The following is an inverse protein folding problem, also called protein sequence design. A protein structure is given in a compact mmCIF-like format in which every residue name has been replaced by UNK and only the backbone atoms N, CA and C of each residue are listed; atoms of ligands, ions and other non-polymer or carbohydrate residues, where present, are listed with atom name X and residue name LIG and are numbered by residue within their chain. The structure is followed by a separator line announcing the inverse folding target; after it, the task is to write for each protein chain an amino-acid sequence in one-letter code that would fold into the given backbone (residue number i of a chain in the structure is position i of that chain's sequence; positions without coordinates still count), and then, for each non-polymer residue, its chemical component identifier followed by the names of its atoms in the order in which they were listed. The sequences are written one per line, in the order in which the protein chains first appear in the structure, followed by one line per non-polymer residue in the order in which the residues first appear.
data_IF_551355514277
#
_entry.id   IF_551355514277
#
_cell.length_a   1.000
_cell.length_b   1.000
_cell.length_c   1.000
_cell.angle_alpha   90.00
_cell.angle_beta   90.00
_cell.angle_gamma   90.00
#
_symmetry.space_group_name_H-M   'P 1'
#
loop_
_entity.id
_entity.type
_entity.pdbx_description
1 polymer ?
#
# COMPACT_ATOMS: atom_id res chain seq x y z
N UNK A 1 75.57 39.75 23.25
CA UNK A 1 75.60 38.52 23.08
C UNK A 1 74.01 38.66 23.09
N UNK A 2 73.08 38.81 22.10
CA UNK A 2 71.74 38.73 22.05
C UNK A 2 71.20 37.18 21.39
N UNK A 3 70.32 36.62 22.04
CA UNK A 3 69.60 35.56 22.54
C UNK A 3 68.48 35.60 21.64
N UNK A 4 67.77 35.49 20.33
CA UNK A 4 66.61 35.30 20.18
C UNK A 4 65.51 33.71 20.51
N UNK A 5 65.08 34.32 21.19
CA UNK A 5 63.67 33.17 21.69
C UNK A 5 62.80 32.87 20.32
N UNK A 6 63.12 32.00 19.80
CA UNK A 6 62.12 31.44 18.96
C UNK A 6 60.44 31.02 19.58
N UNK A 7 59.23 31.18 19.11
CA UNK A 7 57.97 31.03 19.37
C UNK A 7 57.30 30.31 18.42
N UNK A 8 57.55 28.66 18.63
CA UNK A 8 56.94 27.86 17.64
C UNK A 8 55.47 27.67 17.97
N UNK A 9 54.52 28.49 17.32
CA UNK A 9 52.94 28.50 17.63
C UNK A 9 52.83 26.91 16.92
N UNK A 10 52.33 26.02 18.23
CA UNK A 10 51.59 24.66 17.49
C UNK A 10 50.04 24.84 17.61
N UNK A 11 49.67 24.78 16.36
CA UNK A 11 48.21 24.76 15.55
C UNK A 11 47.50 23.65 15.69
N UNK A 12 46.67 23.59 16.95
CA UNK A 12 46.10 21.99 17.19
C UNK A 12 44.85 22.43 16.09
N UNK A 13 44.03 21.45 15.23
CA UNK A 13 43.32 21.16 14.34
C UNK A 13 42.08 20.08 15.05
N UNK A 14 41.52 20.96 15.63
CA UNK A 14 40.56 20.08 16.58
C UNK A 14 39.52 19.31 15.60
N UNK A 15 39.76 18.21 15.38
CA UNK A 15 38.73 17.33 14.36
C UNK A 15 37.40 17.13 15.05
N UNK A 16 36.29 17.54 14.95
CA UNK A 16 34.86 17.24 15.38
C UNK A 16 34.59 15.95 15.10
N UNK A 17 34.11 14.93 15.64
CA UNK A 17 33.72 13.75 15.40
C UNK A 17 32.19 13.85 14.97
N UNK A 18 32.34 13.46 13.76
CA UNK A 18 31.29 13.26 12.85
C UNK A 18 30.48 12.43 13.59
N UNK A 19 29.50 12.56 14.18
CA UNK A 19 28.53 11.93 14.54
C UNK A 19 27.44 10.97 13.59
N UNK A 20 27.41 9.88 13.02
CA UNK A 20 27.30 9.24 12.24
C UNK A 20 25.98 8.70 12.74
N UNK A 21 24.94 9.29 12.72
CA UNK A 21 23.31 8.50 13.47
C UNK A 21 23.21 8.00 12.62
N UNK A 22 23.50 6.81 13.31
CA UNK A 22 22.64 5.70 12.55
C UNK A 22 21.12 5.84 11.69
N UNK A 23 20.45 5.61 11.24
CA UNK A 23 19.00 5.54 10.83
C UNK A 23 18.43 4.45 11.47
N UNK A 24 17.40 4.94 12.21
CA UNK A 24 16.32 3.63 12.60
C UNK A 24 15.93 3.00 11.67
N UNK A 25 16.48 1.42 12.03
CA UNK A 25 15.58 0.42 11.28
C UNK A 25 14.07 0.77 10.84
N UNK A 26 13.60 0.10 9.47
CA UNK A 26 12.05 0.09 9.42
C UNK A 26 11.37 -0.82 9.94
N UNK A 27 10.82 -0.70 11.03
CA UNK A 27 9.74 -1.40 11.54
C UNK A 27 8.38 -2.34 10.52
N UNK A 28 8.67 -3.52 11.02
CA UNK A 28 7.33 -4.33 10.02
C UNK A 28 6.16 -3.76 9.66
N UNK A 29 5.46 -3.65 8.50
CA UNK A 29 4.53 -2.73 8.16
C UNK A 29 3.48 -3.16 9.55
N UNK A 30 2.24 -2.78 9.56
CA UNK A 30 1.42 -3.19 10.44
C UNK A 30 0.11 -2.58 9.44
N UNK A 31 -0.71 -3.64 9.70
CA UNK A 31 -2.07 -3.48 9.35
C UNK A 31 -3.32 -3.97 10.91
N UNK A 32 -3.61 -3.13 11.37
CA UNK A 32 -4.82 -4.03 12.08
C UNK A 32 -6.47 -2.89 12.07
N UNK A 33 -7.46 -3.66 12.87
CA UNK A 33 -8.53 -2.75 12.58
C UNK A 33 -8.91 -2.76 14.24
N UNK A 34 -9.86 -1.73 14.39
CA UNK A 34 -10.45 -1.01 15.76
C UNK A 34 -11.92 -1.07 15.37
N UNK A 35 -12.85 -1.68 15.39
CA UNK A 35 -14.33 -1.54 15.51
C UNK A 35 -14.55 -0.97 13.92
N UNK A 36 -14.70 0.65 14.32
CA UNK A 36 -14.90 1.13 12.79
C UNK A 36 -13.89 1.81 11.97
N UNK A 37 -12.62 1.29 12.61
CA UNK A 37 -11.58 1.63 12.13
C UNK A 37 -10.33 0.88 11.46
N UNK A 38 -9.43 1.21 10.75
CA UNK A 38 -8.64 0.39 10.02
C UNK A 38 -6.96 1.18 9.77
N UNK A 39 -6.31 0.45 10.71
CA UNK A 39 -5.00 1.03 10.57
C UNK A 39 -4.31 0.68 9.53
N UNK A 40 -3.35 1.25 8.53
CA UNK A 40 -2.21 0.43 8.06
C UNK A 40 -1.29 1.54 7.96
N UNK A 41 0.06 1.10 8.56
CA UNK A 41 1.40 1.59 8.71
C UNK A 41 2.48 1.33 7.61
N UNK A 42 2.77 1.85 7.13
CA UNK A 42 4.07 1.05 5.61
C UNK A 42 5.25 1.12 6.23
N UNK A 43 6.39 0.68 5.70
CA UNK A 43 7.33 0.17 6.00
C UNK A 43 8.63 1.69 5.81
N UNK A 44 7.95 2.61 5.74
CA UNK A 44 8.49 4.02 6.10
C UNK A 44 7.60 4.57 7.68
N UNK A 45 6.68 3.94 8.29
CA UNK A 45 6.31 4.70 9.61
C UNK A 45 5.25 5.60 9.07
N UNK A 46 4.92 5.49 7.39
CA UNK A 46 3.62 6.47 7.07
C UNK A 46 2.59 6.16 7.54
N UNK A 47 1.32 6.51 8.28
CA UNK A 47 0.15 5.69 8.62
C UNK A 47 -0.75 6.74 8.34
N UNK A 48 -1.79 5.23 8.05
CA UNK A 48 -2.88 5.89 7.46
C UNK A 48 -4.33 5.18 8.77
N UNK A 49 -5.12 6.35 8.80
CA UNK A 49 -6.15 5.60 9.76
C UNK A 49 -7.68 5.73 8.82
N UNK A 50 -8.30 4.69 8.50
CA UNK A 50 -9.55 5.18 7.73
C UNK A 50 -10.74 4.58 8.58
N UNK A 51 -11.62 5.63 8.36
CA UNK A 51 -13.09 4.78 9.36
C UNK A 51 -14.00 3.79 8.12
N UNK A 52 -14.71 2.76 8.53
CA UNK A 52 -14.70 1.61 7.84
C UNK A 52 -16.81 1.96 8.07
N UNK A 53 -16.33 2.52 6.65
CA UNK A 53 -18.33 2.92 6.57
C UNK A 53 -18.91 1.64 5.89
N UNK A 54 -19.51 0.52 6.54
CA UNK A 54 -19.65 -0.69 6.12
C UNK A 54 -20.77 -0.70 5.39
N UNK A 55 -21.90 0.00 5.19
CA UNK A 55 -23.15 -0.32 4.99
C UNK A 55 -23.20 -0.59 2.93
N UNK A 56 -23.15 -1.68 2.58
CA UNK A 56 -23.09 -1.71 0.77
C UNK A 56 -24.46 -1.75 0.77
N UNK A 57 -25.79 -1.67 1.96
CA UNK A 57 -27.37 -1.67 1.52
C UNK A 57 -27.71 -0.34 2.01
N UNK A 58 -27.02 0.60 2.35
CA UNK A 58 -27.30 1.62 2.78
C UNK A 58 -27.23 2.52 1.50
N UNK A 59 -28.91 3.28 1.09
CA UNK A 59 -28.57 4.17 0.43
C UNK A 59 -28.17 5.54 0.64
N UNK A 60 -27.65 5.94 1.59
CA UNK A 60 -27.24 6.82 2.57
C UNK A 60 -26.20 7.15 2.32
N UNK A 61 -25.68 8.73 1.75
CA UNK A 61 -24.51 9.28 1.58
C UNK A 61 -23.36 8.59 2.12
N UNK A 62 -22.57 7.95 1.55
CA UNK A 62 -21.31 7.19 1.90
C UNK A 62 -20.33 8.03 2.22
N UNK A 63 -19.74 7.86 3.72
CA UNK A 63 -18.69 9.04 3.77
C UNK A 63 -17.57 7.91 4.58
N UNK A 64 -16.23 8.10 3.96
CA UNK A 64 -15.09 7.74 4.33
C UNK A 64 -14.15 9.10 4.81
N UNK A 65 -13.81 8.93 6.34
CA UNK A 65 -12.88 9.33 6.41
C UNK A 65 -11.17 9.12 6.76
N UNK A 66 -10.51 9.92 6.78
CA UNK A 66 -9.54 9.42 6.68
C UNK A 66 -8.34 10.15 7.31
N UNK A 67 -7.62 10.04 8.14
CA UNK A 67 -6.18 10.53 8.42
C UNK A 67 -4.83 9.61 8.37
N UNK A 68 -4.10 10.67 7.43
CA UNK A 68 -2.75 10.00 7.60
C UNK A 68 -1.92 10.95 8.13
N UNK A 69 -0.65 10.29 8.48
CA UNK A 69 0.35 11.04 8.87
C UNK A 69 2.18 10.22 8.30
N UNK A 70 2.37 11.26 8.39
CA UNK A 70 3.82 10.70 7.88
C UNK A 70 4.68 10.51 8.96
N UNK A 71 5.85 9.63 9.14
CA UNK A 71 7.07 9.64 10.24
C UNK A 71 7.67 10.78 10.54
N UNK A 72 8.39 10.84 11.48
CA UNK A 72 9.30 11.80 11.49
C UNK A 72 9.41 13.16 12.28
N UNK A 73 9.88 14.07 13.46
CA UNK A 73 9.30 14.75 14.16
C UNK A 73 8.64 16.03 13.63
N UNK A 74 8.49 16.48 12.32
CA UNK A 74 7.98 17.06 11.85
C UNK A 74 6.49 17.40 11.26
N UNK A 75 5.88 16.25 10.51
CA UNK A 75 5.19 15.55 10.23
C UNK A 75 3.51 15.75 10.70
N UNK A 76 3.29 16.46 10.04
CA UNK A 76 1.43 17.19 10.45
C UNK A 76 0.58 16.11 10.08
N UNK A 77 -0.55 15.73 10.33
CA UNK A 77 -0.96 14.82 10.13
C UNK A 77 -2.42 15.71 9.40
N UNK A 78 -2.95 14.68 8.14
CA UNK A 78 -3.91 15.39 7.52
C UNK A 78 -4.87 14.63 7.63
N UNK A 79 -6.03 15.30 6.83
CA UNK A 79 -7.59 14.55 7.47
C UNK A 79 -8.27 14.68 5.66
N UNK A 80 -8.52 13.53 5.07
CA UNK A 80 -9.29 13.34 3.93
C UNK A 80 -11.12 12.69 3.98
N UNK A 81 -11.87 13.71 2.91
CA UNK A 81 -13.12 13.16 3.30
C UNK A 81 -13.46 12.64 1.62
N UNK A 82 -13.87 11.43 1.09
CA UNK A 82 -14.52 10.67 0.62
C UNK A 82 -15.89 10.45 0.80
N UNK A 83 -16.71 11.41 -0.08
CA UNK A 83 -18.32 11.36 -0.01
C UNK A 83 -18.54 10.66 -1.58
N UNK A 84 -19.83 10.39 -1.45
CA UNK A 84 -20.58 10.21 -2.92
C UNK A 84 -21.77 11.00 -3.37
N UNK A 85 -21.48 12.33 -2.36
CA UNK A 85 -22.08 13.28 -2.95
C UNK A 85 -21.57 14.96 -2.00
N UNK A 86 -21.39 16.16 -2.63
CA UNK A 86 -21.13 17.75 -1.86
C UNK A 86 -21.56 17.09 -0.82
N UNK A 87 -19.80 17.56 0.24
CA UNK A 87 -20.67 18.20 1.90
C UNK A 87 -20.63 19.17 1.73
N UNK A 88 -21.66 19.84 2.62
CA UNK A 88 -21.50 21.22 2.99
C UNK A 88 -21.43 21.42 4.70
N UNK A 89 -20.02 21.23 4.43
CA UNK A 89 -18.77 21.43 5.48
C UNK A 89 -19.34 21.97 7.23
N UNK A 90 -20.48 23.40 6.80
CA UNK A 90 -21.03 23.66 7.85
C UNK A 90 -22.08 23.47 8.79
N UNK A 91 -22.64 22.19 8.31
CA UNK A 91 -23.69 21.36 8.53
C UNK A 91 -22.77 20.05 9.48
N UNK A 92 -21.51 20.13 9.75
CA UNK A 92 -20.48 19.36 10.46
C UNK A 92 -21.25 19.29 12.15
N UNK A 93 -21.55 17.66 12.40
CA UNK A 93 -22.02 17.69 13.61
C UNK A 93 -21.46 16.32 14.08
N UNK A 94 -20.63 16.61 15.41
CA UNK A 94 -20.23 15.37 16.18
C UNK A 94 -21.13 15.04 17.81
N UNK A 95 -21.62 14.04 17.79
CA UNK A 95 -22.43 13.50 17.94
C UNK A 95 -23.81 14.30 18.23
N UNK A 96 -24.17 14.46 16.92
CA UNK A 96 -25.58 15.79 16.83
C UNK A 96 -25.13 17.16 17.55
N UNK A 97 -23.94 17.62 17.62
CA UNK A 97 -23.58 19.00 18.32
C UNK A 97 -23.05 19.64 17.09
N UNK A 98 -23.02 20.57 16.78
CA UNK A 98 -22.57 21.50 15.66
C UNK A 98 -20.93 21.29 15.54
N UNK A 99 -20.57 21.58 14.41
CA UNK A 99 -18.77 21.25 15.22
C UNK A 99 -18.54 22.67 13.59
N UNK A 100 -18.63 23.77 13.83
CA UNK A 100 -17.76 24.76 12.99
C UNK A 100 -16.28 24.91 12.29
N UNK A 101 -15.78 24.44 13.70
CA UNK A 101 -14.51 24.07 13.14
C UNK A 101 -13.97 23.51 11.40
N UNK A 102 -15.11 22.33 11.48
CA UNK A 102 -14.95 21.39 9.97
C UNK A 102 -15.23 22.48 9.36
N UNK A 103 -15.40 24.06 8.96
CA UNK A 103 -16.12 24.72 8.00
C UNK A 103 -14.51 25.23 7.25
N UNK A 104 -13.66 25.08 8.04
CA UNK A 104 -12.26 25.73 7.55
C UNK A 104 -10.99 25.45 6.88
N UNK A 105 -10.61 26.03 5.84
CA UNK A 105 -9.57 25.34 4.36
C UNK A 105 -9.73 24.29 4.49
N UNK A 106 -10.65 23.44 2.99
CA UNK A 106 -10.53 22.11 2.68
C UNK A 106 -10.40 22.68 1.30
N UNK A 107 -9.21 22.00 0.26
CA UNK A 107 -9.29 21.73 -1.14
C UNK A 107 -9.81 20.42 -1.83
N UNK A 108 -10.04 20.67 -2.45
CA UNK A 108 -10.09 19.39 -3.20
C UNK A 108 -8.83 18.62 -3.67
N UNK A 109 -8.84 17.53 -3.88
CA UNK A 109 -7.72 16.57 -3.92
C UNK A 109 -7.98 15.13 -5.14
N UNK A 110 -7.50 14.47 -5.72
CA UNK A 110 -7.22 13.75 -6.64
C UNK A 110 -7.60 14.15 -7.68
N UNK A 111 -7.39 12.88 -8.97
CA UNK A 111 -8.21 13.67 -10.74
C UNK A 111 -9.07 13.79 -10.51
N UNK A 112 -9.98 13.96 -11.99
CA UNK A 112 -11.21 14.04 -12.15
C UNK A 112 -11.92 12.65 -12.02
N UNK A 113 -12.70 12.44 -11.03
CA UNK A 113 -13.63 11.11 -10.82
C UNK A 113 -13.97 10.50 -12.28
N UNK A 114 -13.90 9.17 -12.08
CA UNK A 114 -14.73 8.42 -13.35
C UNK A 114 -16.44 8.37 -12.89
N UNK A 115 -16.88 8.30 -14.20
CA UNK A 115 -19.00 8.38 -14.15
C UNK A 115 -19.22 7.22 -12.83
N UNK A 116 -18.06 6.39 -13.01
CA UNK A 116 -18.67 4.97 -11.78
C UNK A 116 -18.04 5.08 -10.49
N UNK A 117 -17.26 6.02 -9.97
CA UNK A 117 -16.54 5.90 -8.94
C UNK A 117 -17.38 5.92 -7.60
N UNK A 118 -17.77 5.40 -6.68
CA UNK A 118 -18.39 5.39 -5.71
C UNK A 118 -18.12 6.55 -4.77
N UNK A 119 -17.22 6.92 -4.24
CA UNK A 119 -17.07 8.53 -3.86
C UNK A 119 -16.05 9.46 -5.02
N UNK A 120 -17.08 10.41 -5.64
CA UNK A 120 -16.31 11.45 -6.48
C UNK A 120 -15.81 12.64 -6.25
N UNK A 121 -16.46 12.73 -4.57
CA UNK A 121 -16.01 13.61 -3.79
C UNK A 121 -15.61 13.49 -3.14
N UNK A 122 -13.80 14.36 -3.10
CA UNK A 122 -12.83 14.16 -2.34
C UNK A 122 -12.22 15.79 -2.09
N UNK A 123 -12.26 15.95 -0.81
CA UNK A 123 -11.65 16.96 0.00
C UNK A 123 -10.27 16.64 1.19
N UNK A 124 -9.29 17.77 1.42
CA UNK A 124 -8.68 17.50 2.32
C UNK A 124 -8.47 18.62 2.72
N UNK A 125 -7.92 18.59 3.99
CA UNK A 125 -7.49 19.40 5.12
C UNK A 125 -6.19 18.90 5.52
N UNK A 126 -5.29 20.00 5.47
CA UNK A 126 -3.62 20.01 6.14
C UNK A 126 -3.65 21.12 7.35
N UNK A 127 -4.44 21.96 7.37
CA UNK A 127 -4.66 23.04 8.47
C UNK A 127 -4.45 22.61 9.82
N UNK A 128 -3.48 22.74 10.66
CA UNK A 128 -3.11 22.57 11.94
C UNK A 128 -4.16 22.55 12.88
N UNK A 129 -4.75 23.81 12.68
CA UNK A 129 -6.43 24.20 13.78
C UNK A 129 -7.23 23.05 13.39
N UNK A 130 -7.44 23.42 12.17
CA UNK A 130 -8.61 22.27 11.96
C UNK A 130 -8.32 20.53 12.36
N UNK A 131 -7.51 20.42 11.94
CA UNK A 131 -6.75 19.22 12.68
C UNK A 131 -7.39 19.16 13.48
N UNK A 132 -6.49 20.08 15.34
CA UNK A 132 -6.78 19.61 16.17
C UNK A 132 -7.93 19.96 17.03
N UNK A 133 -8.57 20.80 16.36
CA UNK A 133 -9.99 21.00 16.67
C UNK A 133 -11.16 19.23 16.82
N UNK A 134 -10.77 18.83 15.41
CA UNK A 134 -11.51 18.00 14.73
C UNK A 134 -10.88 17.03 16.22
N UNK A 135 -9.59 16.31 15.94
CA UNK A 135 -9.12 15.52 16.94
C UNK A 135 -9.14 16.03 18.34
N UNK A 136 -9.86 16.89 18.86
CA UNK A 136 -10.14 17.26 20.21
C UNK A 136 -11.62 16.83 20.20
N UNK A 137 -12.88 17.11 19.24
CA UNK A 137 -14.21 16.72 19.35
C UNK A 137 -14.44 15.23 19.18
N UNK A 138 -13.47 14.99 18.61
CA UNK A 138 -13.62 13.02 18.49
C UNK A 138 -13.46 12.12 19.38
N UNK A 139 -12.45 12.81 20.23
CA UNK A 139 -11.43 11.79 21.04
C UNK A 139 -12.81 10.80 21.57
N UNK A 140 -13.99 11.19 22.41
CA UNK A 140 -14.98 10.41 22.94
C UNK A 140 -16.17 10.44 22.51
N UNK A 141 -16.09 10.68 20.84
CA UNK A 141 -17.79 10.88 20.10
C UNK A 141 -17.91 9.73 19.34
N UNK A 142 -19.06 9.21 19.08
CA UNK A 142 -19.39 8.37 18.76
C UNK A 142 -19.96 7.86 16.51
N UNK A 143 -20.03 9.89 16.72
CA UNK A 143 -20.40 10.09 15.34
C UNK A 143 -19.98 11.14 14.87
N UNK A 144 -19.63 11.33 13.27
CA UNK A 144 -19.88 12.28 12.63
C UNK A 144 -20.28 12.26 11.28
N UNK A 145 -21.12 13.17 11.62
CA UNK A 145 -22.28 13.58 10.62
C UNK A 145 -22.58 14.78 9.69
N UNK A 146 -22.45 14.97 8.54
CA UNK A 146 -22.76 16.22 7.54
C UNK A 146 -24.17 16.35 7.50
N UNK A 147 -25.20 17.39 6.93
CA UNK A 147 -26.48 17.73 6.89
C UNK A 147 -27.80 17.32 7.91
N UNK A 148 -28.69 17.36 7.02
CA UNK A 148 -29.83 17.55 8.27
C UNK A 148 -29.99 16.04 9.35
N UNK A 149 -29.74 16.42 10.49
CA UNK A 149 -29.77 14.79 11.13
C UNK A 149 -31.40 13.37 10.54
N UNK A 150 -32.37 14.14 10.14
CA UNK A 150 -33.56 13.98 9.84
C UNK A 150 -33.60 13.13 8.61
N UNK A 151 -32.53 13.42 7.63
CA UNK A 151 -32.59 13.16 6.23
C UNK A 151 -31.57 11.80 5.91
N UNK A 152 -32.43 11.05 5.37
CA UNK A 152 -31.89 9.79 4.59
C UNK A 152 -30.57 10.09 4.05
N UNK A 153 -30.75 11.12 3.35
CA UNK A 153 -29.26 11.82 2.84
C UNK A 153 -28.07 12.26 4.12
N UNK A 154 -28.00 12.30 4.99
CA UNK A 154 -27.11 12.96 5.93
C UNK A 154 -25.76 11.68 5.57
N UNK A 155 -24.56 12.42 5.14
CA UNK A 155 -23.39 11.48 5.35
C UNK A 155 -22.98 11.50 6.84
N UNK A 156 -22.38 10.48 6.97
CA UNK A 156 -22.45 9.69 8.45
C UNK A 156 -20.85 9.02 8.45
N UNK A 157 -20.70 8.91 9.12
CA UNK A 157 -19.04 7.68 9.73
C UNK A 157 -18.94 7.69 11.16
N UNK A 158 -18.85 6.62 11.43
CA UNK A 158 -18.48 6.31 13.18
C UNK A 158 -17.31 6.13 13.72
N UNK A 159 -17.23 7.47 14.74
CA UNK A 159 -15.73 7.44 15.38
C UNK A 159 -15.87 6.14 16.03
N UNK A 160 -16.25 5.05 16.40
CA UNK A 160 -15.79 4.31 17.80
C UNK A 160 -14.58 3.43 17.02
N UNK A 161 -14.13 3.21 18.09
CA UNK A 161 -12.44 2.71 17.33
C UNK A 161 -11.11 3.83 17.35
N UNK A 162 -11.55 4.85 16.64
CA UNK A 162 -10.33 6.04 16.37
C UNK A 162 -9.68 5.87 17.58
N UNK A 163 -10.14 6.15 18.77
CA UNK A 163 -8.83 6.79 19.83
C UNK A 163 -7.88 5.48 19.94
N UNK A 164 -8.04 4.18 19.55
CA UNK A 164 -6.95 2.82 19.42
C UNK A 164 -6.25 3.22 18.15
N UNK A 165 -7.19 3.59 17.09
CA UNK A 165 -6.57 3.93 15.86
C UNK A 165 -5.70 5.03 15.92
N UNK A 166 -5.53 5.68 16.59
CA UNK A 166 -4.87 7.15 16.58
C UNK A 166 -3.25 6.77 18.21
N UNK A 167 -3.77 6.00 18.93
CA UNK A 167 -2.62 5.17 19.78
C UNK A 167 -1.94 4.50 18.97
N UNK A 168 -2.16 3.89 18.45
CA UNK A 168 -1.78 2.78 17.43
C UNK A 168 -0.44 3.34 16.47
N UNK A 169 -0.99 4.16 16.05
CA UNK A 169 0.36 5.48 15.30
C UNK A 169 0.79 6.07 15.64
N UNK A 170 0.08 6.82 17.05
CA UNK A 170 1.15 7.61 17.92
C UNK A 170 2.52 6.51 18.33
N UNK A 171 2.32 4.90 18.63
CA UNK A 171 3.13 4.18 19.22
C UNK A 171 3.83 3.41 17.57
N UNK A 172 3.55 3.20 16.89
CA UNK A 172 4.32 3.26 15.34
C UNK A 172 5.39 3.96 15.49
N UNK A 173 5.03 5.12 15.43
CA UNK A 173 5.52 6.78 15.25
C UNK A 173 6.58 6.98 16.27
N UNK A 174 6.34 5.99 17.13
CA UNK A 174 7.29 7.14 18.75
C UNK A 174 7.02 8.42 19.36
N UNK A 175 5.88 8.77 19.32
CA UNK A 175 5.07 9.69 19.60
C UNK A 175 4.54 9.50 20.83
N UNK A 176 3.86 8.81 21.09
CA UNK A 176 3.55 8.64 22.77
C UNK A 176 4.23 9.28 23.52
N UNK A 177 3.58 10.19 24.51
CA UNK A 177 3.95 11.24 25.54
C UNK A 177 5.02 12.50 25.10
N UNK A 178 4.77 12.79 23.91
CA UNK A 178 5.36 13.84 23.45
C UNK A 178 4.04 14.60 22.60
N UNK A 179 4.44 16.11 22.63
CA UNK A 179 3.79 17.28 22.77
C UNK A 179 3.40 17.17 21.26
N UNK A 180 3.31 15.85 19.96
CA UNK A 180 3.09 15.98 18.91
C UNK A 180 2.32 14.69 18.62
N UNK A 181 1.72 14.09 19.74
CA UNK A 181 1.18 12.45 19.87
C UNK A 181 -0.60 12.99 19.67
N UNK A 182 -0.83 12.46 18.97
CA UNK A 182 -2.57 12.64 18.16
C UNK A 182 -3.67 12.39 19.29
N UNK A 183 -3.91 11.01 20.23
CA UNK A 183 -4.21 11.28 21.28
C UNK A 183 -4.36 11.71 22.39
N UNK A 184 -3.10 10.83 23.02
CA UNK A 184 -3.04 11.94 24.38
C UNK A 184 -1.48 13.04 24.04
N UNK A 185 -1.25 14.01 23.79
CA UNK A 185 -0.39 15.42 24.10
C UNK A 185 0.17 15.12 25.64
N UNK A 186 1.68 14.43 25.62
CA UNK A 186 2.57 14.76 26.83
C UNK A 186 3.60 15.77 27.12
N UNK A 187 4.50 15.95 27.53
CA UNK A 187 5.89 16.83 27.66
C UNK A 187 7.11 17.12 26.62
N UNK A 188 6.91 15.52 26.57
CA UNK A 188 8.45 14.96 25.31
C UNK A 188 8.45 16.25 24.26
N UNK A 189 9.65 16.61 23.77
CA UNK A 189 9.66 17.64 23.11
C UNK A 189 9.30 16.52 21.47
N UNK A 190 9.31 17.41 20.28
CA UNK A 190 8.55 16.76 19.05
C UNK A 190 10.05 16.21 18.50
N UNK A 191 11.16 16.53 18.94
CA UNK A 191 12.48 16.11 18.70
C UNK A 191 13.46 14.91 18.88
N UNK A 192 12.00 14.25 20.25
CA UNK A 192 12.47 13.26 20.65
C UNK A 192 11.88 11.87 19.80
N UNK A 193 10.53 12.17 18.74
CA UNK A 193 10.37 11.73 17.86
C UNK A 193 11.71 10.91 16.66
N UNK A 194 11.15 9.83 16.66
CA UNK A 194 12.20 9.20 15.86
C UNK A 194 12.37 9.41 14.28
N UNK A 195 13.48 9.97 13.07
CA UNK A 195 13.84 10.30 12.48
C UNK A 195 12.89 9.23 11.48
N UNK A 196 12.73 9.60 10.15
CA UNK A 196 12.04 9.28 8.72
C UNK A 196 12.92 8.02 8.84
N UNK A 197 11.99 6.70 9.26
CA UNK A 197 13.35 5.59 8.27
C UNK A 197 13.71 5.69 6.93
N UNK A 198 14.60 5.04 6.79
CA UNK A 198 14.99 5.00 5.16
C UNK A 198 14.32 4.34 4.41
N UNK A 199 13.63 4.34 3.06
CA UNK A 199 13.21 3.67 2.62
C UNK A 199 14.43 2.62 1.81
N UNK A 200 13.71 1.25 1.25
CA UNK A 200 14.50 0.75 0.33
C UNK A 200 14.85 1.45 -1.22
N UNK A 201 15.79 1.38 -1.77
CA UNK A 201 16.05 2.47 -2.69
C UNK A 201 15.30 1.57 -3.89
N UNK A 202 15.02 2.91 -4.68
CA UNK A 202 14.40 2.78 -6.30
C UNK A 202 14.60 1.49 -7.00
N UNK A 203 14.11 0.46 -7.79
CA UNK A 203 14.92 -0.61 -8.67
C UNK A 203 14.70 0.59 -10.31
N UNK A 204 16.17 -0.03 -10.64
CA UNK A 204 16.08 0.49 -12.11
C UNK A 204 15.33 -0.57 -12.80
N UNK A 205 14.54 -0.73 -13.48
CA UNK A 205 14.32 -1.83 -14.55
C UNK A 205 15.01 -2.16 -15.76
N UNK A 206 15.24 -3.77 -15.84
CA UNK A 206 15.79 -3.74 -16.82
C UNK A 206 15.36 -3.43 -18.23
N UNK A 207 16.02 -2.95 -19.50
CA UNK A 207 15.77 -2.37 -20.35
C UNK A 207 14.33 -3.46 -21.32
N UNK A 208 13.14 -3.27 -21.76
CA UNK A 208 12.55 -4.01 -22.84
C UNK A 208 13.43 -5.05 -23.81
N UNK A 209 12.93 -5.87 -23.70
CA UNK A 209 13.11 -7.28 -24.91
C UNK A 209 12.26 -7.48 -25.60
N UNK A 210 12.51 -7.77 -27.13
CA UNK A 210 11.23 -7.77 -28.07
C UNK A 210 10.49 -9.29 -27.35
N UNK A 211 8.93 -9.21 -28.14
CA UNK A 211 8.45 -10.50 -27.71
C UNK A 211 8.78 -11.80 -28.08
N UNK A 212 7.90 -12.78 -27.40
CA UNK A 212 8.63 -14.14 -28.04
C UNK A 212 7.32 -14.11 -29.21
N UNK A 213 7.66 -14.90 -30.03
CA UNK A 213 6.76 -15.24 -30.92
C UNK A 213 5.54 -16.34 -30.36
N UNK A 214 5.24 -17.00 -30.87
CA UNK A 214 3.88 -18.16 -30.58
C UNK A 214 4.79 -19.49 -30.61
N UNK A 215 5.55 -19.57 -31.36
CA UNK A 215 6.77 -20.95 -31.90
C UNK A 215 7.71 -20.98 -30.71
N UNK A 216 8.10 -19.56 -30.09
CA UNK A 216 9.32 -19.57 -28.91
C UNK A 216 8.48 -19.90 -27.80
N UNK A 217 7.23 -19.33 -27.49
CA UNK A 217 6.23 -19.63 -26.32
C UNK A 217 6.23 -21.14 -26.04
N UNK A 218 5.57 -22.01 -26.74
CA UNK A 218 5.49 -23.30 -26.75
C UNK A 218 6.49 -24.22 -26.31
N UNK A 219 7.60 -24.53 -26.66
CA UNK A 219 8.48 -24.94 -25.64
C UNK A 219 8.80 -24.60 -24.57
N UNK A 220 8.48 -23.07 -23.91
CA UNK A 220 9.11 -23.32 -22.57
C UNK A 220 7.81 -23.56 -21.60
N UNK A 221 6.82 -23.03 -22.00
CA UNK A 221 5.52 -23.48 -21.80
C UNK A 221 4.91 -25.36 -21.87
N UNK A 222 5.89 -25.97 -22.62
CA UNK A 222 6.01 -27.60 -22.59
C UNK A 222 6.94 -27.83 -21.36
N UNK A 223 8.07 -27.23 -21.30
CA UNK A 223 9.25 -27.56 -20.48
C UNK A 223 8.56 -27.43 -18.74
N UNK A 224 7.77 -26.44 -18.68
CA UNK A 224 6.84 -26.17 -17.01
C UNK A 224 6.11 -27.42 -17.61
N UNK A 225 5.43 -27.41 -17.89
CA UNK A 225 4.22 -28.78 -17.93
C UNK A 225 4.62 -29.94 -17.90
N UNK A 226 6.22 -30.82 -18.26
CA UNK A 226 7.08 -31.29 -18.12
C UNK A 226 7.90 -31.66 -16.82
N UNK A 227 8.18 -30.61 -16.04
CA UNK A 227 8.78 -30.54 -14.68
C UNK A 227 8.11 -30.61 -13.72
N UNK A 228 6.77 -29.44 -13.72
CA UNK A 228 5.89 -28.85 -12.79
C UNK A 228 4.35 -29.51 -12.60
N UNK A 229 4.24 -30.37 -13.94
CA UNK A 229 3.10 -30.95 -13.64
C UNK A 229 2.06 -31.47 -12.99
N UNK A 230 2.67 -31.83 -11.65
CA UNK A 230 2.22 -32.23 -10.29
C UNK A 230 1.81 -31.33 -9.89
N UNK A 231 2.60 -29.75 -9.64
CA UNK A 231 2.23 -28.75 -9.00
C UNK A 231 0.99 -28.09 -9.85
N UNK A 232 0.59 -28.18 -10.80
CA UNK A 232 -0.23 -27.55 -11.93
C UNK A 232 -1.46 -28.80 -11.39
N UNK A 233 -1.56 -29.82 -11.18
CA UNK A 233 -2.45 -30.64 -10.80
C UNK A 233 -2.99 -30.23 -9.47
N UNK A 234 -2.01 -30.43 -8.34
CA UNK A 234 -2.68 -29.88 -7.09
C UNK A 234 -3.16 -28.61 -6.71
N UNK A 235 -2.57 -27.60 -7.97
CA UNK A 235 -3.20 -26.03 -7.79
C UNK A 235 -4.94 -25.97 -8.58
N UNK A 236 -5.03 -27.04 -9.50
CA UNK A 236 -5.78 -27.34 -10.08
C UNK A 236 -7.39 -27.95 -9.59
N UNK A 237 -6.61 -28.73 -8.06
CA UNK A 237 -7.51 -29.90 -7.59
C UNK A 237 -8.76 -29.52 -6.72
N UNK A 238 -8.66 -27.81 -6.09
CA UNK A 238 -9.64 -27.58 -5.47
C UNK A 238 -10.39 -26.65 -6.13
N UNK A 239 -10.76 -26.82 -7.54
CA UNK A 239 -11.72 -25.99 -8.29
C UNK A 239 -12.79 -27.30 -9.04
N UNK A 240 -14.04 -26.78 -9.06
CA UNK A 240 -15.18 -27.55 -9.30
C UNK A 240 -15.21 -27.84 -11.44
N UNK A 241 -13.88 -26.24 -11.71
CA UNK A 241 -14.07 -26.05 -13.28
C UNK A 241 -13.06 -26.34 -13.70
N UNK A 242 -12.56 -27.64 -13.75
CA UNK A 242 -10.83 -28.01 -14.23
C UNK A 242 -10.78 -27.77 -15.51
N UNK A 243 -9.82 -27.38 -16.06
CA UNK A 243 -9.19 -27.13 -17.65
C UNK A 243 -8.53 -28.23 -18.17
N UNK A 244 -9.04 -28.71 -19.21
CA UNK A 244 -8.55 -29.64 -19.63
C UNK A 244 -6.63 -29.93 -19.91
N UNK A 245 -5.84 -30.52 -19.81
CA UNK A 245 -4.61 -30.38 -20.16
C UNK A 245 -4.23 -29.70 -21.82
N UNK A 246 -5.33 -30.06 -22.45
CA UNK A 246 -4.84 -29.13 -23.91
C UNK A 246 -5.23 -28.08 -23.47
N UNK A 247 -6.69 -26.96 -23.04
CA UNK A 247 -6.67 -25.61 -22.84
C UNK A 247 -6.20 -25.25 -21.96
N UNK A 248 -5.28 -25.79 -20.75
CA UNK A 248 -4.37 -24.80 -20.05
C UNK A 248 -3.00 -24.58 -20.85
N UNK A 249 -2.79 -25.91 -21.67
CA UNK A 249 -1.59 -25.27 -22.74
C UNK A 249 -1.82 -24.14 -23.25
N UNK A 250 -3.21 -24.38 -23.97
CA UNK A 250 -3.22 -22.88 -24.91
C UNK A 250 -3.36 -21.60 -24.18
N UNK A 251 -4.00 -21.85 -22.96
CA UNK A 251 -4.10 -20.87 -21.56
C UNK A 251 -2.85 -20.37 -21.51
N UNK A 252 -2.14 -21.23 -21.27
CA UNK A 252 -0.37 -20.81 -20.48
C UNK A 252 0.17 -19.70 -21.14
N UNK A 253 1.03 -18.89 -21.18
CA UNK A 253 1.64 -17.66 -21.88
C UNK A 253 3.00 -17.50 -21.37
N UNK A 254 3.72 -17.34 -22.25
CA UNK A 254 5.39 -16.71 -21.46
C UNK A 254 5.47 -15.73 -21.81
N UNK A 255 6.20 -14.64 -21.37
CA UNK A 255 6.79 -13.58 -21.85
C UNK A 255 8.53 -13.03 -21.69
N UNK A 256 9.31 -12.72 -22.49
CA UNK A 256 10.48 -12.42 -22.55
C UNK A 256 10.84 -11.83 -21.38
N UNK A 257 12.31 -11.88 -20.44
CA UNK A 257 12.38 -10.65 -19.46
C UNK A 257 13.75 -10.28 -19.81
N UNK A 258 14.41 -11.51 -20.69
CA UNK A 258 15.84 -10.90 -21.29
C UNK A 258 16.08 -11.65 -22.28
N UNK A 259 17.26 -11.22 -23.31
CA UNK A 259 17.80 -11.62 -24.10
C UNK A 259 17.74 -13.43 -23.86
N UNK A 260 18.09 -14.38 -22.59
CA UNK A 260 17.96 -15.57 -22.25
C UNK A 260 16.83 -15.97 -21.41
N UNK A 261 16.08 -15.39 -21.00
CA UNK A 261 14.90 -15.83 -19.98
C UNK A 261 13.76 -15.31 -20.18
N UNK A 262 12.74 -16.03 -19.55
CA UNK A 262 11.37 -15.51 -20.14
C UNK A 262 10.63 -16.11 -18.71
N UNK A 263 9.50 -15.68 -18.19
CA UNK A 263 8.57 -16.15 -17.65
C UNK A 263 7.21 -16.73 -18.18
N UNK A 264 6.91 -17.94 -17.70
CA UNK A 264 5.86 -18.20 -17.83
C UNK A 264 4.58 -18.42 -17.04
N UNK A 265 3.75 -18.18 -17.29
CA UNK A 265 2.32 -18.53 -16.37
C UNK A 265 1.04 -19.59 -16.48
N UNK A 266 1.16 -20.65 -15.92
CA UNK A 266 0.31 -21.69 -16.29
C UNK A 266 -0.80 -21.49 -15.33
N UNK A 267 -2.27 -21.57 -15.84
CA UNK A 267 -3.18 -21.75 -14.85
C UNK A 267 -3.47 -22.39 -14.22
N UNK A 268 -4.20 -22.20 -12.90
CA UNK A 268 -4.60 -23.24 -12.18
C UNK A 268 -5.68 -23.57 -12.77
N UNK A 269 -6.52 -22.75 -12.67
CA UNK A 269 -8.20 -22.89 -13.11
C UNK A 269 -8.59 -22.13 -14.16
N UNK A 270 -10.06 -21.86 -14.25
CA UNK A 270 -10.53 -21.12 -15.31
C UNK A 270 -10.57 -20.06 -15.12
N UNK A 271 -11.21 -19.24 -14.36
CA UNK A 271 -11.36 -18.21 -13.44
C UNK A 271 -12.26 -19.16 -12.05
N UNK A 272 -11.94 -18.01 -11.04
CA UNK A 272 -13.54 -18.02 -10.08
C UNK A 272 -14.07 -16.60 -10.41
N UNK A 273 -15.10 -16.25 -9.99
CA UNK A 273 -15.96 -15.65 -11.05
C UNK A 273 -15.06 -14.41 -11.27
N UNK A 274 -14.07 -13.75 -10.64
CA UNK A 274 -13.39 -12.48 -10.90
C UNK A 274 -11.81 -12.51 -10.21
N UNK A 275 -11.47 -13.49 -9.47
CA UNK A 275 -9.93 -14.07 -9.76
C UNK A 275 -9.54 -14.69 -10.72
N UNK A 276 -7.92 -14.81 -11.27
CA UNK A 276 -7.92 -16.16 -11.76
C UNK A 276 -5.98 -16.24 -11.43
N UNK A 277 -6.15 -17.39 -11.03
CA UNK A 277 -4.83 -17.86 -10.28
C UNK A 277 -3.87 -18.34 -11.39
N UNK A 278 -2.69 -18.07 -11.63
CA UNK A 278 -1.24 -18.87 -12.19
C UNK A 278 -0.31 -19.14 -11.47
N UNK A 279 0.12 -20.04 -11.35
CA UNK A 279 2.31 -20.28 -11.17
C UNK A 279 2.54 -20.01 -11.94
N UNK A 280 4.08 -19.32 -11.70
CA UNK A 280 4.69 -18.60 -12.36
C UNK A 280 6.00 -19.37 -12.59
N UNK A 281 6.95 -19.17 -13.50
CA UNK A 281 8.07 -19.66 -13.44
C UNK A 281 9.31 -19.13 -14.61
N UNK A 282 10.29 -19.17 -14.12
CA UNK A 282 11.56 -18.64 -15.07
C UNK A 282 11.99 -19.59 -15.55
N UNK A 283 12.08 -19.63 -16.61
CA UNK A 283 12.59 -20.28 -17.59
C UNK A 283 13.73 -19.77 -18.48
N UNK A 284 14.79 -20.73 -18.71
CA UNK A 284 15.74 -20.32 -19.92
C UNK A 284 15.29 -20.37 -21.46
N UNK A 285 15.50 -19.35 -21.96
CA UNK A 285 15.12 -19.39 -23.54
C UNK A 285 15.75 -20.23 -24.28
N UNK A 286 16.90 -20.70 -24.06
CA UNK A 286 17.23 -21.73 -24.84
C UNK A 286 17.82 -23.15 -24.26
N UNK A 287 17.40 -23.85 -25.05
CA UNK A 287 17.82 -25.83 -24.71
C UNK A 287 18.77 -25.74 -23.95
N UNK A 288 18.83 -26.37 -23.14
CA UNK A 288 17.57 -27.28 -22.40
C UNK A 288 16.28 -26.85 -21.51
N UNK A 289 15.80 -25.53 -21.80
CA UNK A 289 14.74 -25.16 -21.68
C UNK A 289 14.12 -24.82 -20.02
N UNK A 290 15.33 -24.67 -19.04
CA UNK A 290 15.26 -25.01 -17.87
C UNK A 290 14.63 -24.38 -16.63
N UNK A 291 13.36 -25.37 -16.50
CA UNK A 291 12.35 -24.17 -15.55
C UNK A 291 12.44 -23.94 -14.02
N UNK A 292 12.23 -22.64 -13.31
CA UNK A 292 12.25 -22.38 -11.85
C UNK A 292 11.06 -21.88 -11.60
N UNK A 293 10.86 -22.73 -10.10
CA UNK A 293 9.63 -22.13 -9.70
C UNK A 293 9.81 -20.35 -9.32
N UNK A 294 8.96 -19.39 -9.06
CA UNK A 294 9.38 -18.26 -8.39
C UNK A 294 8.94 -17.94 -7.04
N UNK A 295 9.75 -17.10 -6.43
CA UNK A 295 9.62 -16.84 -5.30
C UNK A 295 8.90 -15.52 -4.97
N UNK A 296 7.70 -15.18 -4.73
CA UNK A 296 7.14 -14.01 -4.44
C UNK A 296 7.00 -13.11 -2.91
N UNK A 297 7.38 -14.29 -1.59
CA UNK A 297 7.41 -14.35 -0.53
C UNK A 297 5.91 -14.56 0.07
N UNK A 298 5.66 -14.30 1.21
CA UNK A 298 4.47 -14.50 2.18
C UNK A 298 3.41 -13.93 1.89
N UNK A 299 3.99 -12.20 1.81
CA UNK A 299 2.81 -11.22 1.40
C UNK A 299 2.36 -10.89 0.16
N UNK A 300 2.97 -11.99 -1.00
CA UNK A 300 2.06 -11.41 -2.64
C UNK A 300 0.71 -11.80 -2.91
N UNK A 301 -0.13 -12.84 -1.96
CA UNK A 301 -1.44 -13.10 -1.15
C UNK A 301 -1.90 -12.30 -0.62
N UNK A 302 -1.39 -11.45 -0.04
CA UNK A 302 -2.03 -10.79 1.31
C UNK A 302 -3.46 -10.88 1.50
N UNK A 303 -4.61 -11.03 2.17
CA UNK A 303 -5.80 -11.25 1.66
C UNK A 303 -6.46 -12.76 0.96
N UNK A 304 -5.60 -13.28 0.73
CA UNK A 304 -6.39 -14.69 0.34
C UNK A 304 -5.98 -15.49 1.33
N UNK A 305 -6.44 -16.77 1.90
CA UNK A 305 -6.05 -17.50 2.73
C UNK A 305 -4.50 -17.74 1.97
N UNK A 306 -3.79 -18.60 2.89
CA UNK A 306 -2.27 -18.75 2.67
C UNK A 306 -1.80 -19.83 0.99
N UNK A 307 -1.42 -19.36 0.20
CA UNK A 307 -1.32 -19.33 -1.38
C UNK A 307 -0.63 -21.02 -0.75
N UNK A 308 -1.37 -21.62 -2.02
CA UNK A 308 -0.61 -23.81 -1.90
C UNK A 308 0.72 -23.32 -2.32
N UNK A 309 1.06 -22.52 -2.79
CA UNK A 309 2.81 -22.51 -3.78
C UNK A 309 2.90 -21.04 -3.90
N UNK A 310 4.71 -21.42 -3.48
CA UNK A 310 5.12 -19.94 -3.17
C UNK A 310 5.60 -19.06 -5.23
N UNK A 311 4.90 -19.45 -5.92
CA UNK A 311 5.11 -18.96 -7.27
C UNK A 311 3.34 -18.81 -7.84
N UNK A 312 2.35 -18.74 -6.43
CA UNK A 312 1.27 -18.25 -7.12
C UNK A 312 1.44 -16.99 -7.34
N UNK A 313 0.17 -16.61 -8.31
CA UNK A 313 -0.35 -15.01 -8.50
C UNK A 313 -1.59 -15.40 -8.75
N UNK A 314 -2.23 -14.25 -8.37
CA UNK A 314 -3.80 -13.82 -8.55
C UNK A 314 -3.86 -12.87 -9.44
N UNK A 315 -4.66 -12.70 -11.07
CA UNK A 315 -4.87 -11.43 -11.79
C UNK A 315 -3.67 -10.99 -12.38
N UNK A 316 -2.03 -11.88 -12.39
CA UNK A 316 -1.28 -11.05 -12.67
C UNK A 316 -0.66 -11.34 -14.06
N UNK A 317 0.05 -10.07 -14.28
CA UNK A 317 0.77 -9.75 -15.41
C UNK A 317 1.83 -8.98 -15.78
N UNK A 318 2.80 -9.21 -16.85
CA UNK A 318 4.05 -8.64 -16.50
C UNK A 318 4.18 -7.73 -17.28
N UNK A 319 4.37 -6.48 -17.27
CA UNK A 319 4.72 -5.36 -18.19
C UNK A 319 6.04 -5.45 -18.34
N UNK A 320 6.30 -5.75 -20.00
CA UNK A 320 7.54 -6.02 -20.58
C UNK A 320 8.23 -4.12 -20.31
N UNK A 321 7.74 -3.34 -20.51
CA UNK A 321 8.07 -1.72 -20.90
C UNK A 321 8.43 -1.19 -19.36
N UNK A 322 7.94 -1.72 -18.54
CA UNK A 322 8.56 -0.94 -16.68
C UNK A 322 9.33 -2.68 -16.54
N UNK A 323 8.90 -3.32 -17.04
CA UNK A 323 9.67 -4.88 -16.39
C UNK A 323 9.09 -4.57 -14.62
N UNK A 324 7.90 -4.55 -14.55
CA UNK A 324 7.09 -4.90 -13.44
C UNK A 324 5.99 -6.18 -14.08
N UNK A 325 6.18 -6.80 -12.59
CA UNK A 325 5.58 -8.10 -12.82
C UNK A 325 4.23 -7.49 -11.76
N UNK A 326 3.19 -7.88 -11.52
CA UNK A 326 1.85 -7.51 -11.00
C UNK A 326 0.52 -8.30 -10.87
N UNK A 327 0.09 -8.02 -9.39
CA UNK A 327 -0.78 -9.25 -8.97
C UNK A 327 -1.49 -8.31 -8.24
N UNK A 328 -2.96 -8.66 -8.75
CA UNK A 328 -4.57 -7.79 -7.70
C UNK A 328 -5.16 -9.45 -7.42
N UNK A 329 -5.41 -9.21 -6.35
CA UNK A 329 -6.33 -9.98 -5.12
C UNK A 329 -7.79 -9.26 -4.91
N UNK A 330 -8.80 -9.88 -5.39
CA UNK A 330 -9.92 -8.85 -5.26
C UNK A 330 -10.73 -9.62 -4.02
N UNK A 331 -11.54 -9.28 -3.04
CA UNK A 331 -12.02 -10.27 -1.97
C UNK A 331 -13.66 -9.72 -2.67
N UNK A 332 -14.18 -8.97 -3.90
CA UNK A 332 -15.16 -9.22 -4.44
C UNK A 332 -15.25 -8.67 -5.57
N UNK A 333 -16.86 -9.03 -6.78
CA UNK A 333 -16.42 -8.52 -7.44
C UNK A 333 -16.01 -7.11 -8.19
N UNK A 334 -16.50 -6.51 -7.45
CA UNK A 334 -16.56 -4.75 -7.41
C UNK A 334 -15.36 -4.23 -7.66
N UNK A 335 -14.04 -5.46 -6.94
CA UNK A 335 -12.66 -4.78 -7.15
C UNK A 335 -12.25 -3.81 -6.25
N UNK A 336 -13.19 -3.07 -5.33
CA UNK A 336 -12.89 -2.16 -4.31
C UNK A 336 -12.10 -2.50 -2.89
N UNK A 337 -11.83 -3.50 -2.53
CA UNK A 337 -11.48 -4.42 -1.20
C UNK A 337 -10.28 -5.35 -2.17
N UNK A 338 -8.90 -5.58 -1.59
CA UNK A 338 -8.39 -6.58 -1.82
C UNK A 338 -6.82 -6.37 -1.43
N UNK A 339 -5.94 -6.53 -2.25
CA UNK A 339 -4.68 -6.59 -1.95
C UNK A 339 -3.92 -6.28 -3.60
N UNK A 340 -2.95 -5.37 -3.65
CA UNK A 340 -2.17 -5.37 -4.60
C UNK A 340 -1.06 -5.66 -4.41
N UNK A 341 0.26 -6.05 -5.11
CA UNK A 341 1.66 -6.63 -4.91
C UNK A 341 2.47 -6.30 -6.54
N UNK A 342 3.60 -5.70 -6.66
CA UNK A 342 4.22 -5.35 -8.24
C UNK A 342 5.81 -6.19 -7.35
N UNK A 343 6.65 -6.33 -8.76
CA UNK A 343 7.94 -6.50 -8.68
C UNK A 343 8.58 -6.32 -9.77
N UNK A 344 9.66 -5.54 -9.31
CA UNK A 344 10.44 -5.14 -10.83
C UNK A 344 11.57 -5.79 -10.94
N UNK A 345 12.08 -6.66 -12.41
CA UNK A 345 13.08 -7.03 -12.59
C UNK A 345 14.34 -5.89 -12.85
N UNK A 346 15.49 -5.88 -12.13
CA UNK A 346 16.41 -5.20 -12.50
C UNK A 346 17.38 -5.77 -13.42
N UNK A 347 17.26 -6.75 -14.21
CA UNK A 347 17.83 -7.13 -15.26
C UNK A 347 18.58 -8.82 -14.28
N UNK A 348 18.26 -9.36 -13.32
CA UNK A 348 18.89 -10.06 -12.77
C UNK A 348 17.69 -11.14 -12.39
N UNK A 349 17.10 -9.88 -11.08
CA UNK A 349 16.06 -10.99 -10.17
C UNK A 349 14.71 -9.57 -9.83
N UNK A 350 14.10 -10.49 -9.49
CA UNK A 350 12.59 -9.54 -9.24
C UNK A 350 12.65 -9.23 -7.89
N UNK A 351 12.39 -7.49 -7.47
CA UNK A 351 12.98 -7.12 -6.46
C UNK A 351 11.23 -6.67 -5.95
N UNK A 352 10.87 -6.78 -5.02
CA UNK A 352 9.93 -6.07 -4.27
C UNK A 352 9.74 -4.75 -4.80
N UNK A 353 8.53 -3.95 -5.50
CA UNK A 353 8.28 -3.00 -5.50
C UNK A 353 7.09 -2.27 -4.62
N UNK A 354 6.02 -2.89 -4.71
CA UNK A 354 5.23 -2.20 -3.88
C UNK A 354 4.31 -3.69 -2.90
N UNK A 355 3.48 -2.90 -2.11
CA UNK A 355 2.34 -4.09 -1.46
C UNK A 355 0.66 -2.90 -1.20
N UNK A 356 -0.13 -2.75 -1.74
CA UNK A 356 -1.11 -2.61 -0.89
C UNK A 356 -2.23 -3.04 -0.48
N UNK A 357 -2.56 -2.60 0.84
CA UNK A 357 -4.08 -3.98 1.36
C UNK A 357 -5.13 -2.89 1.09
N UNK A 358 -6.21 -3.26 1.21
CA UNK A 358 -8.12 -2.41 1.78
C UNK A 358 -8.60 -3.63 2.36
N UNK A 359 -8.90 -3.92 3.24
CA UNK A 359 -9.59 -5.42 3.63
C UNK A 359 -11.51 -5.00 3.88
N UNK A 360 -11.31 -3.31 3.68
CA UNK A 360 -12.88 -3.03 4.11
C UNK A 360 -13.19 -2.36 2.29
N UNK A 361 -14.45 -3.40 1.74
CA UNK A 361 -15.10 -3.33 0.51
C UNK A 361 -16.04 -1.78 0.66
N UNK A 362 -15.44 -0.68 0.52
CA UNK A 362 -16.20 0.83 0.38
C UNK A 362 -16.05 1.66 -0.78
N UNK A 363 -15.41 0.96 -1.80
CA UNK A 363 -15.94 1.88 -3.19
C UNK A 363 -14.29 2.84 -3.20
N UNK A 364 -13.27 2.07 -2.19
CA UNK A 364 -12.38 2.88 -2.73
C UNK A 364 -11.29 1.68 -3.60
N UNK A 365 -10.62 2.52 -4.63
CA UNK A 365 -10.12 1.29 -6.18
C UNK A 365 -8.53 1.52 -5.03
N UNK A 366 -7.69 0.52 -6.29
CA UNK A 366 -6.24 0.45 -5.61
C UNK A 366 -5.30 1.44 -5.43
N UNK A 367 -5.70 2.70 -6.55
CA UNK A 367 -4.83 3.12 -6.23
C UNK A 367 -4.90 4.37 -5.08
N UNK A 368 -6.20 4.32 -4.32
CA UNK A 368 -6.16 5.01 -3.07
C UNK A 368 -6.28 4.33 -1.88
N UNK A 369 -5.90 3.11 -2.00
CA UNK A 369 -5.65 1.58 -0.95
C UNK A 369 -4.22 2.31 -0.34
N UNK A 370 -4.19 1.78 0.89
CA UNK A 370 -3.45 2.07 1.81
C UNK A 370 -2.03 0.97 1.58
N UNK A 371 -0.80 1.74 1.50
CA UNK A 371 0.11 0.79 0.89
C UNK A 371 0.77 -0.01 2.45
N UNK A 372 1.41 -1.42 2.41
CA UNK A 372 1.76 -2.13 3.43
C UNK A 372 3.41 -1.80 3.43
N UNK A 373 4.15 -1.61 1.62
CA UNK A 373 5.20 -2.19 1.63
C UNK A 373 5.71 -0.96 0.53
N UNK A 374 6.72 0.16 0.19
CA UNK A 374 6.94 0.97 -0.96
C UNK A 374 8.58 0.84 -1.45
N UNK A 375 9.22 1.61 -2.05
CA UNK A 375 10.49 2.04 -1.75
C UNK A 375 10.38 3.19 -2.31
N UNK A 376 11.52 4.25 -2.18
CA UNK A 376 11.89 5.44 -2.59
C UNK A 376 11.89 5.60 -4.01
N UNK A 377 10.47 6.52 -4.19
CA UNK A 377 10.90 7.25 -5.89
C UNK A 377 12.48 7.06 -6.56
N UNK A 378 12.13 7.08 -7.84
CA UNK A 378 13.32 7.34 -8.54
C UNK A 378 14.07 8.56 -8.61
N UNK A 379 13.11 9.87 -7.78
CA UNK A 379 14.20 11.05 -7.43
C UNK A 379 14.91 11.02 -6.09
N UNK A 380 14.92 9.87 -5.22
CA UNK A 380 14.81 9.57 -3.78
C UNK A 380 14.14 10.30 -3.06
N UNK A 381 12.75 11.01 -3.42
CA UNK A 381 11.50 11.66 -2.59
C UNK A 381 11.20 10.44 -1.80
N UNK A 382 10.63 10.29 -0.56
CA UNK A 382 10.38 9.87 0.83
C UNK A 382 8.78 9.73 0.37
#
# INVERSE_FOLDING_TARGET
MSHRLSLTIATLLAVSPIVVQARPLARPPVERDFKNWSVVCDNGNRCIAESLANDIDDTRTRLILRLTRDAGPDAQPSLDLYASTPLDLRTARVDGRPFDAMAAQWHAFGGKPDDDEAHPFRIRTNDPATVAAWLTASRNAQLLSFGDPASAQTARTPLTGLNAALLLIDDTQGRVGTVTALLRPGNRPASSVPAVPALPPAVTPAPAVANLSAAEQRPLVDAVLAKFGGDVKQCAADVEDELSAGDRRKASRAVAISADEALVAIPCQTSSMYNHTDLWYRVRRNAPFTPTAMNFGENANAGLDSPSFVNELTDAGYDPDSATLSSKVRLRAAGDCGSTASWIFDGRRFMLGDIATHGTCNGLFDDQWPRLYRRADAAGNR
#
